data_IF_272465420838
#
_entry.id   IF_272465420838
#
_cell.length_a   1.000
_cell.length_b   1.000
_cell.length_c   1.000
_cell.angle_alpha   90.00
_cell.angle_beta   90.00
_cell.angle_gamma   90.00
#
_symmetry.space_group_name_H-M   'P 1'
#
loop_
_entity.id
_entity.type
_entity.pdbx_description
1 polymer ?
#
# COMPACT_ATOMS: atom_id res chain seq x y z
N UNK A 1 -19.75 0.69 8.17
CA UNK A 1 -18.22 1.33 9.12
C UNK A 1 -17.18 1.57 7.73
N UNK A 2 -16.32 2.63 7.72
CA UNK A 2 -15.57 2.33 6.94
C UNK A 2 -13.88 1.80 7.44
N UNK A 3 -13.35 0.92 6.71
CA UNK A 3 -11.72 0.30 7.10
C UNK A 3 -10.94 0.22 5.48
N UNK A 4 -10.16 0.59 6.16
CA UNK A 4 -8.59 0.45 5.24
C UNK A 4 -7.99 -0.72 5.35
N UNK A 5 -7.08 -1.53 4.39
CA UNK A 5 -6.60 -2.58 4.06
C UNK A 5 -5.51 -2.51 3.37
N UNK A 6 -4.32 -2.44 3.90
CA UNK A 6 -3.34 -2.43 2.96
C UNK A 6 -2.80 -3.42 2.62
N UNK A 7 -2.49 -4.00 1.55
CA UNK A 7 -1.76 -5.33 1.16
C UNK A 7 -0.70 -5.34 0.32
N UNK A 8 -0.47 -4.22 0.19
CA UNK A 8 0.93 -3.79 -1.01
C UNK A 8 1.96 -3.61 -0.34
N UNK A 9 2.37 -3.63 0.90
CA UNK A 9 3.95 -3.38 1.92
C UNK A 9 4.18 -5.02 1.60
N UNK A 10 5.53 -5.40 2.38
CA UNK A 10 5.83 -5.62 3.33
C UNK A 10 5.12 -6.41 4.12
N UNK A 11 4.09 -5.96 5.56
CA UNK A 11 2.78 -6.26 5.72
C UNK A 11 1.87 -5.99 5.32
N UNK A 12 1.05 -6.95 5.99
CA UNK A 12 -0.67 -6.47 5.77
C UNK A 12 -0.96 -5.26 6.98
N UNK A 13 -1.25 -3.80 6.66
CA UNK A 13 -2.43 -3.41 7.94
C UNK A 13 -3.65 -3.71 7.68
N UNK A 14 -4.17 -3.14 8.77
CA UNK A 14 -6.05 -2.80 8.90
C UNK A 14 -6.20 -1.78 9.86
N UNK A 15 -6.72 -1.14 9.51
CA UNK A 15 -7.28 0.02 9.93
C UNK A 15 -8.85 0.17 10.20
N UNK A 16 -9.10 0.27 11.11
CA UNK A 16 -10.80 -0.43 11.65
C UNK A 16 -10.96 0.27 12.86
N UNK A 17 -12.06 1.24 13.31
CA UNK A 17 -12.49 1.91 14.18
C UNK A 17 -11.48 2.81 14.80
N UNK A 18 -10.15 3.49 14.09
CA UNK A 18 -9.33 4.10 14.48
C UNK A 18 -8.10 3.59 14.93
N UNK A 19 -8.02 2.14 15.13
CA UNK A 19 -6.87 1.57 15.57
C UNK A 19 -6.32 0.80 14.41
N UNK A 20 -4.87 0.61 14.22
CA UNK A 20 -4.29 -0.08 12.99
C UNK A 20 -3.40 -0.88 13.99
N UNK A 21 -3.89 -2.46 13.15
CA UNK A 21 -3.48 -3.76 13.25
C UNK A 21 -2.40 -4.20 12.50
N UNK A 22 -1.22 -4.05 12.13
CA UNK A 22 -0.23 -5.19 11.53
C UNK A 22 0.12 -6.56 11.80
N UNK A 23 0.10 -7.36 10.35
CA UNK A 23 0.24 -8.61 10.10
C UNK A 23 1.63 -9.04 9.06
N UNK A 24 2.63 -10.02 9.99
CA UNK A 24 3.35 -10.01 9.54
C UNK A 24 3.15 -11.00 8.36
N UNK A 25 4.57 -10.82 7.43
CA UNK A 25 4.33 -12.00 6.49
C UNK A 25 3.84 -13.53 6.52
N UNK A 26 4.83 -13.14 7.80
CA UNK A 26 5.25 -15.34 8.12
C UNK A 26 3.89 -15.57 9.41
N UNK A 27 3.34 -16.54 8.63
CA UNK A 27 1.74 -16.97 9.25
C UNK A 27 0.80 -15.97 8.52
N UNK A 28 0.72 -14.90 7.90
CA UNK A 28 -0.33 -13.80 7.61
C UNK A 28 -1.44 -15.04 6.87
N UNK A 29 -1.22 -16.32 6.42
CA UNK A 29 -2.29 -17.31 6.07
C UNK A 29 -3.00 -17.97 7.19
N UNK A 30 -2.28 -17.70 8.19
CA UNK A 30 -3.54 -18.56 9.33
C UNK A 30 -4.27 -17.00 10.15
N UNK A 31 -3.41 -16.37 10.16
CA UNK A 31 -4.10 -14.99 11.40
C UNK A 31 -4.52 -13.95 10.81
N UNK A 32 -4.58 -13.34 9.16
CA UNK A 32 -5.55 -12.37 9.06
C UNK A 32 -6.67 -12.90 8.63
N UNK A 33 -7.54 -13.93 8.30
CA UNK A 33 -8.70 -14.81 8.51
C UNK A 33 -9.66 -14.48 9.77
N UNK A 34 -8.94 -14.81 10.81
CA UNK A 34 -9.28 -14.38 12.38
C UNK A 34 -9.52 -13.21 12.52
N UNK A 35 -8.35 -12.65 12.39
CA UNK A 35 -8.59 -10.43 12.73
C UNK A 35 -9.41 -10.04 11.79
N UNK A 36 -9.82 -10.73 10.77
CA UNK A 36 -10.57 -9.86 10.09
C UNK A 36 -12.51 -9.84 10.71
N UNK A 37 -12.26 -11.37 11.10
CA UNK A 37 -13.62 -11.86 11.95
C UNK A 37 -13.56 -11.47 13.11
N UNK A 38 -12.64 -11.13 13.94
CA UNK A 38 -12.62 -10.14 14.96
C UNK A 38 -13.19 -9.01 14.90
N UNK A 39 -12.45 -7.99 13.93
CA UNK A 39 -12.69 -6.66 13.41
C UNK A 39 -14.30 -6.86 13.18
N UNK A 40 -14.80 -7.07 11.99
CA UNK A 40 -16.13 -7.57 12.06
C UNK A 40 -17.44 -7.69 12.78
N UNK A 41 -16.47 -8.28 14.27
CA UNK A 41 -17.59 -8.42 15.22
C UNK A 41 -17.36 -7.27 16.09
N UNK A 42 -15.94 -6.52 16.19
CA UNK A 42 -16.16 -5.54 17.03
C UNK A 42 -16.61 -4.02 16.24
N UNK A 43 -16.82 -4.29 14.93
CA UNK A 43 -17.51 -3.10 14.32
C UNK A 43 -17.38 -3.84 13.10
N UNK A 44 -18.72 -3.68 12.30
CA UNK A 44 -19.43 -4.05 11.18
C UNK A 44 -18.89 -3.48 9.61
N UNK A 45 -18.02 -4.23 9.07
CA UNK A 45 -17.29 -4.58 7.85
C UNK A 45 -17.77 -3.57 6.48
N UNK A 46 -18.53 -2.70 6.41
CA UNK A 46 -19.59 -2.37 5.35
C UNK A 46 -18.64 -1.89 4.11
N UNK A 47 -17.81 -0.95 4.36
CA UNK A 47 -16.99 -0.26 3.50
C UNK A 47 -15.57 -0.56 3.55
N UNK A 48 -14.70 -1.18 2.44
CA UNK A 48 -13.50 -1.52 2.81
C UNK A 48 -12.75 -0.70 1.15
N UNK A 49 -11.69 0.03 1.69
CA UNK A 49 -10.63 0.44 0.70
C UNK A 49 -9.71 -0.35 1.08
N UNK A 50 -8.92 -1.03 -0.37
CA UNK A 50 -7.79 -1.81 -0.34
C UNK A 50 -6.79 -1.03 -0.94
N UNK A 51 -5.87 -0.69 -0.24
CA UNK A 51 -4.50 -0.82 -1.26
C UNK A 51 -3.87 -2.07 -2.19
N UNK A 52 -4.02 -1.96 -3.20
CA UNK A 52 -3.68 -2.93 -4.29
C UNK A 52 -3.15 -2.94 -4.78
N UNK A 53 -1.54 -3.51 -5.24
CA UNK A 53 -0.43 -3.33 -5.92
C UNK A 53 0.18 -2.21 -5.84
N UNK A 54 1.22 -2.11 -6.68
CA UNK A 54 2.39 -3.58 -6.42
C UNK A 54 2.83 -3.93 -4.92
N UNK A 55 2.95 -5.09 -4.58
CA UNK A 55 3.40 -5.36 -3.45
C UNK A 55 4.48 -7.04 -3.37
N UNK A 56 3.89 -7.57 -1.99
CA UNK A 56 4.60 -8.89 -1.75
C UNK A 56 2.88 -9.30 -2.54
N UNK A 57 3.87 -10.80 -3.38
CA UNK A 57 2.75 -11.61 -3.79
C UNK A 57 2.27 -12.07 -2.63
N UNK A 58 2.84 -12.61 -1.67
CA UNK A 58 1.76 -13.40 -0.65
C UNK A 58 0.87 -12.57 -0.06
N UNK A 59 1.30 -10.99 0.15
CA UNK A 59 0.36 -10.03 0.76
C UNK A 59 -0.50 -10.25 0.02
N UNK A 60 -0.93 -9.95 -1.22
CA UNK A 60 -1.55 -9.81 -2.78
C UNK A 60 -2.79 -10.55 -2.16
N UNK A 61 -2.08 -11.76 -2.36
CA UNK A 61 -2.88 -12.93 -2.80
C UNK A 61 -3.81 -13.57 -1.54
N UNK A 62 -2.99 -13.52 -0.24
CA UNK A 62 -3.70 -14.29 1.03
C UNK A 62 -4.97 -13.21 1.45
N UNK A 63 -4.13 -11.85 1.17
CA UNK A 63 -5.20 -10.69 1.54
C UNK A 63 -6.67 -10.37 0.97
N UNK A 64 -6.37 -10.50 -0.88
CA UNK A 64 -7.50 -10.28 -1.40
C UNK A 64 -8.55 -11.88 -1.08
N UNK A 65 -7.84 -12.55 -0.96
CA UNK A 65 -8.80 -14.34 -0.74
C UNK A 65 -9.76 -13.88 0.29
N UNK A 66 -8.27 -13.71 1.75
CA UNK A 66 -8.96 -13.27 2.99
C UNK A 66 -10.33 -12.80 2.86
N UNK A 67 -10.51 -11.47 2.37
CA UNK A 67 -11.21 -10.01 1.87
C UNK A 67 -12.74 -10.44 1.16
N UNK A 68 -12.06 -11.25 0.80
CA UNK A 68 -12.90 -11.74 -0.43
C UNK A 68 -14.30 -12.86 0.34
N UNK A 69 -13.62 -13.51 1.02
CA UNK A 69 -14.41 -14.84 1.73
C UNK A 69 -14.98 -14.32 3.05
N UNK A 70 -14.71 -13.18 3.62
CA UNK A 70 -15.03 -12.32 4.34
C UNK A 70 -16.63 -11.57 3.87
N UNK A 71 -16.30 -11.04 2.78
CA UNK A 71 -17.36 -10.64 1.87
C UNK A 71 -18.77 -11.82 1.72
N UNK A 72 -18.11 -12.74 1.13
CA UNK A 72 -18.95 -14.37 1.07
C UNK A 72 -19.70 -14.48 2.09
N UNK A 73 -18.90 -14.47 3.09
CA UNK A 73 -19.93 -14.84 4.78
C UNK A 73 -20.71 -13.94 5.39
N UNK A 74 -20.28 -12.73 4.58
CA UNK A 74 -21.43 -11.57 4.84
C UNK A 74 -22.78 -11.30 3.82
N UNK A 75 -23.00 -12.22 3.16
CA UNK A 75 -24.05 -12.42 1.93
C UNK A 75 -23.79 -11.20 1.34
N UNK A 76 -22.71 -11.09 0.95
CA UNK A 76 -22.03 -9.73 -0.10
C UNK A 76 -22.45 -8.25 0.58
N UNK A 77 -23.09 -8.25 1.52
CA UNK A 77 -22.76 -6.86 2.17
C UNK A 77 -21.54 -5.92 2.18
N UNK A 78 -20.49 -6.84 2.19
CA UNK A 78 -19.05 -5.36 2.01
C UNK A 78 -19.24 -4.97 0.53
N UNK A 79 -19.04 -3.64 0.62
CA UNK A 79 -18.29 -2.61 -0.70
C UNK A 79 -17.34 -2.61 -0.42
N UNK A 80 -16.22 -3.17 -1.68
CA UNK A 80 -14.47 -3.38 -1.41
C UNK A 80 -14.68 -2.40 -3.03
N UNK A 81 -13.56 -1.48 -2.53
CA UNK A 81 -12.99 -0.40 -3.37
C UNK A 81 -11.28 -0.50 -3.47
N UNK A 82 -10.74 -0.71 -5.09
CA UNK A 82 -9.42 -1.26 -5.10
C UNK A 82 -8.89 -0.05 -5.45
N UNK A 83 -7.42 0.28 -4.97
CA UNK A 83 -6.53 1.58 -5.55
C UNK A 83 -4.97 1.22 -5.36
N UNK A 84 -4.85 0.78 -6.28
CA UNK A 84 -3.35 0.97 -6.62
C UNK A 84 -2.76 1.55 -5.84
N UNK A 85 -1.23 1.79 -5.57
CA UNK A 85 -0.12 2.49 -5.01
C UNK A 85 0.22 3.51 -6.16
N UNK A 86 0.12 3.07 -7.47
CA UNK A 86 0.89 4.51 -8.17
C UNK A 86 -0.59 5.26 -8.89
N UNK A 87 -1.36 5.03 -8.51
CA UNK A 87 -2.99 5.80 -8.39
C UNK A 87 -3.05 6.58 -7.41
N UNK A 88 -2.82 6.39 -6.34
CA UNK A 88 -2.65 6.53 -5.41
C UNK A 88 -1.03 7.81 -5.01
N UNK A 89 -0.11 7.77 -5.56
CA UNK A 89 1.25 8.42 -5.75
C UNK A 89 1.05 9.21 -7.02
N UNK A 90 0.30 9.02 -8.20
CA UNK A 90 0.14 10.15 -9.09
C UNK A 90 -0.69 11.14 -8.46
N UNK A 91 -2.11 10.72 -8.31
CA UNK A 91 -3.26 12.00 -7.11
C UNK A 91 -1.89 13.11 -6.22
N UNK A 92 -1.20 12.12 -5.82
CA UNK A 92 0.12 13.34 -4.84
C UNK A 92 0.76 13.58 -5.27
N UNK A 93 1.38 13.50 -6.72
CA UNK A 93 1.95 14.04 -6.98
C UNK A 93 1.63 15.48 -8.23
N UNK A 94 0.53 14.85 -8.89
CA UNK A 94 -0.67 15.93 -9.38
C UNK A 94 -0.74 16.94 -8.42
N UNK A 95 -0.91 16.73 -7.29
CA UNK A 95 -1.24 18.25 -6.38
C UNK A 95 0.17 18.62 -5.48
N UNK A 96 0.80 18.10 -6.34
CA UNK A 96 2.17 18.53 -5.93
C UNK A 96 3.37 18.49 -4.30
N UNK A 97 2.80 17.35 -3.99
CA UNK A 97 3.15 16.78 -2.59
C UNK A 97 4.44 16.12 -2.86
N UNK A 98 3.92 15.26 -3.97
CA UNK A 98 5.01 14.09 -4.05
C UNK A 98 6.17 14.60 -5.24
N UNK A 99 7.20 14.32 -5.48
CA UNK A 99 8.41 14.07 -6.52
C UNK A 99 8.15 13.45 -7.76
N UNK A 100 8.25 14.09 -9.02
CA UNK A 100 8.78 13.00 -10.22
C UNK A 100 8.83 11.38 -10.10
N UNK A 101 9.77 10.99 -9.42
CA UNK A 101 10.20 9.88 -9.09
C UNK A 101 9.89 9.21 -7.69
N UNK A 102 9.71 8.37 -7.82
CA UNK A 102 9.68 7.25 -6.22
C UNK A 102 9.99 6.03 -6.48
N UNK A 103 11.05 4.98 -6.00
CA UNK A 103 11.03 4.44 -5.62
C UNK A 103 9.81 3.00 -4.95
N UNK A 104 9.07 2.26 -5.33
CA UNK A 104 8.44 1.22 -5.39
C UNK A 104 8.88 -0.19 -4.85
N UNK A 105 8.16 -0.44 -2.96
CA UNK A 105 8.13 -1.80 -2.97
C UNK A 105 7.32 -2.59 -3.88
N UNK A 106 7.81 -3.99 -4.24
CA UNK A 106 7.42 -4.91 -5.30
C UNK A 106 6.97 -6.46 -4.21
N UNK A 107 7.46 -6.35 -3.43
CA UNK A 107 7.56 -7.81 -2.45
C UNK A 107 9.07 -8.50 -2.77
N UNK A 108 9.82 -7.96 -2.89
CA UNK A 108 11.20 -8.18 -3.35
C UNK A 108 12.10 -8.08 -1.95
N UNK A 109 12.98 -8.79 -1.55
CA UNK A 109 14.04 -7.82 -0.81
C UNK A 109 15.10 -7.41 -1.20
N UNK A 110 15.50 -6.86 -2.14
CA UNK A 110 16.41 -6.29 -2.55
C UNK A 110 16.39 -5.48 -4.03
N UNK A 111 15.00 -5.77 -4.74
CA UNK A 111 14.87 -4.92 -6.09
C UNK A 111 13.31 -3.90 -5.85
N UNK A 112 13.28 -3.04 -6.23
CA UNK A 112 12.09 -2.26 -5.96
C UNK A 112 11.79 -1.47 -7.38
N UNK A 113 11.02 -0.99 -7.83
CA UNK A 113 10.84 -0.18 -9.08
C UNK A 113 10.97 1.20 -8.89
N UNK A 114 11.78 1.91 -9.88
CA UNK A 114 12.07 3.28 -9.93
C UNK A 114 10.86 3.47 -10.75
N UNK A 115 9.81 4.61 -10.62
CA UNK A 115 8.54 4.63 -11.27
C UNK A 115 8.47 6.21 -11.73
N UNK A 116 8.49 6.39 -12.96
CA UNK A 116 8.02 7.92 -13.39
C UNK A 116 6.12 8.28 -12.67
N UNK A 117 6.02 9.11 -11.93
CA UNK A 117 4.86 9.82 -11.83
C UNK A 117 4.10 10.70 -13.05
N UNK A 118 5.15 11.23 -13.57
CA UNK A 118 4.36 11.96 -14.71
C UNK A 118 4.25 11.11 -15.72
N UNK A 119 5.01 10.69 -15.89
CA UNK A 119 4.63 9.76 -17.26
C UNK A 119 3.91 8.67 -17.09
N UNK A 120 3.52 8.09 -15.48
CA UNK A 120 3.37 6.85 -15.54
C UNK A 120 3.68 5.32 -15.64
N UNK A 121 4.80 5.56 -15.66
CA UNK A 121 5.12 4.27 -16.20
C UNK A 121 6.69 3.86 -15.54
N UNK A 122 6.24 2.69 -15.24
CA UNK A 122 7.62 2.04 -14.91
C UNK A 122 8.55 2.17 -15.70
N UNK A 123 10.07 2.48 -15.02
CA UNK A 123 11.32 2.37 -16.23
C UNK A 123 12.40 1.74 -15.99
N UNK A 124 12.60 1.22 -14.34
CA UNK A 124 13.43 0.13 -14.49
C UNK A 124 13.25 -0.34 -13.12
N UNK A 125 13.36 -1.95 -13.05
CA UNK A 125 13.47 -2.59 -11.42
C UNK A 125 15.15 -2.03 -11.41
N UNK A 126 15.19 -1.47 -10.19
CA UNK A 126 16.90 -1.19 -9.45
C UNK A 126 17.38 -1.71 -8.28
N UNK A 127 18.09 -2.00 -7.67
CA UNK A 127 18.74 -2.34 -6.44
C UNK A 127 18.33 -1.46 -5.69
N UNK A 128 17.70 -1.78 -4.22
CA UNK A 128 17.75 -0.83 -2.96
C UNK A 128 19.00 0.14 -2.85
N UNK A 129 20.43 -0.64 -2.96
CA UNK A 129 21.91 -0.19 -2.75
C UNK A 129 22.11 1.12 -3.75
N UNK A 130 21.36 0.97 -5.23
CA UNK A 130 21.42 2.34 -5.91
C UNK A 130 20.69 3.69 -5.17
N UNK A 131 19.69 3.49 -4.19
CA UNK A 131 18.84 5.33 -3.70
C UNK A 131 19.82 5.79 -4.29
N UNK A 132 21.31 5.90 -3.18
CA UNK A 132 21.94 7.30 -3.43
C UNK A 132 22.18 7.71 -4.39
N UNK A 133 22.43 6.81 -5.69
CA UNK A 133 23.35 7.23 -6.74
C UNK A 133 21.98 7.55 -7.79
N UNK A 134 20.74 7.26 -7.75
CA UNK A 134 19.60 8.06 -8.18
C UNK A 134 19.23 8.69 -7.65
N UNK A 135 19.23 9.51 -6.05
CA UNK A 135 19.29 10.73 -5.52
C UNK A 135 19.95 11.39 -6.68
N UNK A 136 20.92 11.32 -6.58
CA UNK A 136 22.15 12.18 -7.25
C UNK A 136 22.00 12.66 -8.52
N UNK A 137 21.39 11.47 -9.60
CA UNK A 137 20.98 11.83 -10.89
C UNK A 137 19.83 12.37 -11.25
N UNK A 138 18.84 11.89 -10.14
CA UNK A 138 17.49 11.99 -10.97
C UNK A 138 17.06 13.75 -9.78
N UNK A 139 17.86 14.04 -9.12
CA UNK A 139 17.51 14.79 -7.58
C UNK A 139 16.40 14.35 -6.68
N UNK A 140 15.46 15.01 -6.21
CA UNK A 140 14.57 14.37 -5.58
C UNK A 140 13.53 12.70 -5.57
N UNK A 141 13.58 12.11 -5.02
CA UNK A 141 13.26 10.48 -4.96
C UNK A 141 12.39 10.43 -3.62
N UNK A 142 11.07 10.08 -3.63
CA UNK A 142 10.34 9.52 -3.00
C UNK A 142 10.30 8.29 -2.63
N UNK A 143 10.47 7.62 -1.30
CA UNK A 143 10.27 6.33 -1.12
C UNK A 143 8.84 5.51 -0.76
N UNK A 144 8.76 4.77 -1.53
CA UNK A 144 7.15 3.88 -0.94
C UNK A 144 7.00 3.09 0.69
N UNK A 145 6.17 3.51 0.72
CA UNK A 145 5.62 3.18 2.28
C UNK A 145 5.87 1.48 2.47
N UNK A 146 6.75 1.19 3.56
CA UNK A 146 7.13 -0.03 4.40
C UNK A 146 6.73 -0.22 5.67
N UNK A 147 6.37 -1.15 6.19
CA UNK A 147 6.47 -0.82 7.90
C UNK A 147 7.68 -1.58 8.63
N UNK A 148 8.45 -1.86 8.23
CA UNK A 148 9.63 -2.38 8.22
C UNK A 148 10.75 -1.15 8.11
N UNK A 149 11.10 0.10 8.79
CA UNK A 149 11.72 0.95 8.76
C UNK A 149 13.20 0.84 8.40
N UNK A 150 13.38 0.08 8.42
CA UNK A 150 14.87 -0.78 7.55
C UNK A 150 15.60 -1.65 6.66
N UNK A 151 13.90 -1.56 5.81
CA UNK A 151 13.99 -2.10 4.58
C UNK A 151 14.50 -0.83 3.65
N UNK A 152 14.25 0.33 3.22
CA UNK A 152 15.22 1.18 2.60
C UNK A 152 16.28 1.04 3.11
N UNK A 153 16.91 1.03 4.02
CA UNK A 153 17.99 1.84 5.17
C UNK A 153 19.62 0.80 4.65
N UNK A 154 20.23 1.10 4.33
CA UNK A 154 21.41 0.15 4.10
C UNK A 154 22.12 0.32 4.97
N UNK A 155 23.47 -0.54 5.76
CA UNK A 155 23.81 -0.41 6.49
C UNK A 155 24.75 0.31 7.11
N UNK A 156 24.38 1.34 8.38
CA UNK A 156 24.95 2.06 8.87
C UNK A 156 24.51 3.27 8.23
N UNK A 157 22.89 3.77 7.90
CA UNK A 157 22.29 4.96 7.63
C UNK A 157 21.86 4.92 8.79
N UNK A 158 20.78 6.42 8.99
CA UNK A 158 20.25 6.58 9.71
C UNK A 158 18.70 6.09 9.07
N UNK A 159 17.64 5.35 9.93
CA UNK A 159 16.62 4.79 9.55
C UNK A 159 15.57 6.03 9.35
N UNK A 160 15.18 5.83 8.50
CA UNK A 160 14.19 6.98 8.16
C UNK A 160 14.75 8.44 7.44
N UNK A 161 15.23 8.75 6.70
CA UNK A 161 15.41 10.16 6.15
C UNK A 161 14.32 10.71 5.52
N UNK A 162 13.02 10.74 5.99
CA UNK A 162 12.18 11.28 5.83
C UNK A 162 11.78 11.59 4.52
N UNK A 163 12.33 10.57 3.80
CA UNK A 163 11.94 10.30 1.75
C UNK A 163 11.16 9.47 1.87
N UNK A 164 10.77 8.70 2.87
CA UNK A 164 9.58 7.44 3.17
C UNK A 164 8.30 8.21 3.25
N UNK A 165 7.23 7.75 2.62
CA UNK A 165 5.85 8.25 2.20
C UNK A 165 4.98 7.45 3.78
N UNK A 166 4.37 8.17 4.70
CA UNK A 166 3.58 7.61 5.49
C UNK A 166 2.27 8.06 5.22
N UNK A 167 0.93 6.92 5.45
CA UNK A 167 -0.15 7.02 5.40
C UNK A 167 -0.58 7.25 6.99
N UNK A 168 -1.81 7.85 7.06
CA UNK A 168 -2.68 7.93 8.10
C UNK A 168 -3.82 8.35 7.73
N UNK A 169 -4.71 7.33 8.78
CA UNK A 169 -6.15 7.13 8.40
C UNK A 169 -6.96 7.65 9.24
N UNK A 170 -8.28 8.61 9.23
CA UNK A 170 -9.13 8.69 10.24
C UNK A 170 -10.60 8.40 9.50
N UNK A 171 -11.98 8.67 10.39
CA UNK A 171 -13.06 8.38 9.92
C UNK A 171 -13.96 8.76 8.35
N UNK A 172 -12.39 10.11 8.21
CA UNK A 172 -13.25 10.71 7.00
C UNK A 172 -12.58 10.84 5.58
N UNK A 173 -10.83 10.81 6.07
CA UNK A 173 -9.91 10.93 4.81
C UNK A 173 -8.63 9.73 5.00
N UNK A 174 -7.91 10.06 4.07
CA UNK A 174 -6.25 9.63 4.29
C UNK A 174 -5.79 10.71 4.53
N UNK A 175 -4.02 10.74 5.33
CA UNK A 175 -3.73 11.98 5.09
C UNK A 175 -2.15 11.27 4.22
N UNK A 176 -1.40 11.68 3.27
CA UNK A 176 -0.12 11.13 3.18
C UNK A 176 1.00 12.06 3.33
N UNK A 177 1.58 11.70 4.31
CA UNK A 177 2.92 12.65 4.84
C UNK A 177 4.21 12.25 3.88
N UNK A 178 5.20 13.52 3.88
CA UNK A 178 6.33 13.02 2.80
C UNK A 178 6.62 14.69 3.16
N UNK A 179 8.38 14.55 3.83
CA UNK A 179 9.44 15.34 4.12
C UNK A 179 8.19 16.30 5.39
N UNK A 180 7.51 15.82 5.97
CA UNK A 180 7.03 17.38 6.55
C UNK A 180 5.53 17.54 6.18
N UNK A 181 5.49 17.51 4.66
CA UNK A 181 4.16 18.27 4.09
C UNK A 181 2.95 16.84 4.29
N UNK A 182 1.98 17.51 4.36
CA UNK A 182 0.73 16.71 4.34
C UNK A 182 -0.01 16.90 3.27
N UNK A 183 -0.91 15.88 2.99
CA UNK A 183 -2.10 16.26 1.87
C UNK A 183 -3.15 15.09 2.29
N UNK A 184 -4.13 15.80 1.82
CA UNK A 184 -5.33 14.97 2.78
C UNK A 184 -6.03 14.66 2.02
N UNK A 185 -6.65 13.32 1.57
CA UNK A 185 -7.64 12.58 0.40
C UNK A 185 -9.09 12.31 1.15
N UNK A 186 -10.35 12.71 0.69
CA UNK A 186 -11.37 12.52 1.27
C UNK A 186 -11.26 11.19 0.63
N UNK A 187 -12.42 9.86 1.57
CA UNK A 187 -12.74 8.91 1.11
C UNK A 187 -13.75 8.66 -0.43
N UNK A 188 -14.37 10.17 -0.32
CA UNK A 188 -15.04 10.06 -1.40
C UNK A 188 -14.22 9.80 -2.89
N UNK A 189 -12.59 10.62 -3.37
CA UNK A 189 -11.89 10.39 -4.27
C UNK A 189 -11.36 9.14 -3.97
N UNK A 190 -11.08 8.45 -3.04
CA UNK A 190 -10.43 7.26 -3.10
C UNK A 190 -11.07 6.18 -3.75
N UNK A 191 -12.68 5.86 -3.15
CA UNK A 191 -13.45 5.04 -3.17
C UNK A 191 -14.85 5.07 -4.18
N UNK A 192 -14.26 5.98 -5.58
CA UNK A 192 -14.81 6.12 -6.69
C UNK A 192 -15.43 4.94 -7.41
N UNK A 193 -14.85 3.76 -7.10
CA UNK A 193 -15.32 2.34 -7.96
C UNK A 193 -15.45 1.24 -7.44
N UNK A 194 -16.53 0.61 -6.87
CA UNK A 194 -16.68 -0.20 -6.10
C UNK A 194 -16.15 -1.29 -7.03
N UNK A 195 -15.55 -2.67 -6.50
CA UNK A 195 -15.63 -3.76 -7.36
C UNK A 195 -16.07 -5.06 -6.83
N UNK A 196 -16.75 -5.87 -7.74
CA UNK A 196 -17.27 -6.97 -7.25
C UNK A 196 -16.47 -7.82 -6.05
N UNK A 197 -15.14 -8.18 -6.48
CA UNK A 197 -14.34 -8.93 -6.28
C UNK A 197 -12.95 -8.43 -5.99
N UNK A 198 -12.36 -8.36 -4.79
CA UNK A 198 -10.86 -8.29 -4.89
C UNK A 198 -9.92 -9.24 -5.88
N UNK A 199 -9.26 -8.51 -6.98
CA UNK A 199 -8.29 -9.43 -7.47
C UNK A 199 -6.87 -8.94 -7.31
N UNK A 200 -6.04 -9.55 -7.06
CA UNK A 200 -4.42 -9.51 -6.19
C UNK A 200 -3.54 -8.61 -7.70
N UNK A 201 -3.59 -7.55 -7.73
CA UNK A 201 -2.73 -6.26 -8.30
C UNK A 201 -1.07 -6.62 -8.33
N UNK A 202 -0.79 -7.24 -9.02
CA UNK A 202 0.71 -7.50 -9.02
C UNK A 202 1.53 -6.62 -10.09
N UNK A 203 0.53 -5.63 -11.21
CA UNK A 203 1.24 -4.64 -11.62
C UNK A 203 2.60 -5.68 -12.96
N UNK A 204 2.31 -6.90 -12.61
CA UNK A 204 3.48 -7.41 -13.28
C UNK A 204 2.69 -8.75 -14.03
N UNK A 205 2.89 -8.97 -15.43
CA UNK A 205 2.54 -10.34 -16.22
C UNK A 205 3.14 -11.27 -15.49
N UNK A 206 2.68 -12.08 -14.67
CA UNK A 206 3.44 -13.38 -14.14
C UNK A 206 4.15 -13.95 -14.74
N UNK A 207 5.57 -13.99 -14.88
CA UNK A 207 6.18 -14.73 -15.36
C UNK A 207 6.05 -15.98 -15.10
N UNK A 208 5.12 -16.83 -16.39
CA UNK A 208 4.40 -18.41 -15.94
C UNK A 208 5.20 -18.93 -17.21
N UNK A 209 6.75 -19.46 -16.56
CA UNK A 209 7.62 -20.11 -17.29
C UNK A 209 7.36 -21.63 -17.38
#
# INVERSE_FOLDING_TARGET
MKSVVNISSDQIAIWHLGEMRKLERNGVDREIGKVLVELDREGAFDQCLVINGPGGFTNLRVGSLALNLLKTLKGDQISFFSLSKPELYKMAYDLGLLPRWILMYIGQKNNVWLRDLEEQKMEKMVKKSEKSDLEQELGELAIDMVYDDSYFSLEGEEKNDGNQISYFFDEEKMTLVWKGKSLSFPYADLMKNAVEKLEANYMMDPNVG
#
